data_IF_791332396012
#
_entry.id   IF_791332396012
#
_cell.length_a   1.000
_cell.length_b   1.000
_cell.length_c   1.000
_cell.angle_alpha   90.00
_cell.angle_beta   90.00
_cell.angle_gamma   90.00
#
_symmetry.space_group_name_H-M   'P 1'
#
loop_
_entity.id
_entity.type
_entity.pdbx_description
1 polymer ?
#
# COMPACT_ATOMS: atom_id res chain seq x y z
N UNK A 1 -15.07 -14.71 -20.55
CA UNK A 1 -14.29 -13.88 -20.93
C UNK A 1 -14.56 -12.26 -20.31
N UNK A 2 -14.09 -12.52 -18.97
CA UNK A 2 -13.92 -11.41 -17.98
C UNK A 2 -12.97 -10.27 -18.23
N UNK A 3 -13.37 -9.14 -18.58
CA UNK A 3 -12.46 -7.77 -17.84
C UNK A 3 -11.61 -8.22 -16.85
N UNK A 4 -10.33 -7.90 -17.22
CA UNK A 4 -9.69 -7.78 -16.11
C UNK A 4 -9.59 -6.06 -15.82
N UNK A 5 -9.99 -6.26 -14.61
CA UNK A 5 -9.65 -4.50 -14.17
C UNK A 5 -8.66 -3.77 -14.31
N UNK A 6 -8.65 -2.88 -15.59
CA UNK A 6 -7.45 -2.10 -16.27
C UNK A 6 -6.79 -1.32 -15.32
N UNK A 7 -5.46 -1.42 -14.57
CA UNK A 7 -5.15 -1.13 -13.19
C UNK A 7 -4.44 0.20 -15.01
N UNK A 8 -5.00 1.60 -14.38
CA UNK A 8 -4.22 2.14 -15.17
C UNK A 8 -2.83 2.65 -14.09
N UNK A 9 -1.86 3.10 -14.71
CA UNK A 9 -0.78 4.16 -13.82
C UNK A 9 -0.98 5.33 -14.07
N UNK A 10 -0.97 6.16 -12.68
CA UNK A 10 -1.53 7.51 -12.90
C UNK A 10 -0.59 7.89 -12.58
N UNK A 11 0.52 7.98 -11.98
CA UNK A 11 1.89 8.50 -11.67
C UNK A 11 2.55 7.46 -10.78
N UNK A 12 3.49 8.19 -10.73
CA UNK A 12 5.36 7.51 -9.84
C UNK A 12 5.41 8.96 -8.61
N UNK A 13 6.20 8.12 -7.71
CA UNK A 13 6.86 8.92 -6.78
C UNK A 13 8.18 8.34 -5.91
N UNK A 14 9.35 8.82 -6.21
CA UNK A 14 10.66 8.40 -5.81
C UNK A 14 10.97 8.57 -4.20
N UNK A 15 10.38 9.67 -3.42
CA UNK A 15 9.87 9.91 -1.98
C UNK A 15 8.71 10.62 -1.47
N UNK A 16 8.57 9.90 -0.36
CA UNK A 16 7.58 10.15 0.62
C UNK A 16 6.97 11.74 0.48
N UNK A 17 7.73 12.35 -0.06
CA UNK A 17 7.35 13.85 0.30
C UNK A 17 6.82 13.92 -0.73
N UNK A 18 7.55 13.56 -2.46
CA UNK A 18 6.64 13.52 -3.60
C UNK A 18 5.63 12.81 -3.79
N UNK A 19 5.44 11.59 -3.05
CA UNK A 19 4.63 10.53 -2.50
C UNK A 19 3.10 11.15 -2.36
N UNK A 20 3.09 11.72 -1.59
CA UNK A 20 2.12 13.60 -0.71
C UNK A 20 1.64 14.14 -1.68
N UNK A 21 2.68 14.58 -2.48
CA UNK A 21 2.13 15.94 -3.45
C UNK A 21 1.66 15.35 -4.72
N UNK A 22 1.80 14.01 -5.03
CA UNK A 22 1.56 13.11 -6.09
C UNK A 22 -0.05 12.75 -5.80
N UNK A 23 -0.42 11.91 -4.90
CA UNK A 23 -1.69 11.60 -4.26
C UNK A 23 -2.60 12.62 -4.13
N UNK A 24 -2.35 14.14 -4.17
CA UNK A 24 -3.11 14.93 -3.60
C UNK A 24 -3.23 15.63 -5.11
N UNK A 25 -2.48 15.43 -6.26
CA UNK A 25 -2.14 15.87 -7.41
C UNK A 25 -3.63 15.11 -8.47
N UNK A 26 -3.27 13.88 -8.13
CA UNK A 26 -3.61 12.72 -9.23
C UNK A 26 -5.14 12.45 -8.67
N UNK A 27 -5.39 12.40 -7.26
CA UNK A 27 -5.83 11.65 -6.57
C UNK A 27 -6.49 9.92 -7.20
N UNK A 28 -5.50 9.46 -6.78
CA UNK A 28 -5.33 7.71 -7.11
C UNK A 28 -6.61 7.08 -6.21
N UNK A 29 -7.44 5.60 -6.88
CA UNK A 29 -7.85 4.99 -6.04
C UNK A 29 -7.58 4.43 -5.05
N UNK A 30 -6.06 3.68 -5.73
CA UNK A 30 -5.12 2.47 -5.05
C UNK A 30 -3.98 3.54 -5.22
N UNK A 31 -2.92 3.53 -3.85
CA UNK A 31 -1.23 3.44 -3.69
C UNK A 31 -0.40 2.33 -3.47
N UNK A 32 0.53 1.95 -4.42
CA UNK A 32 1.22 1.14 -3.84
C UNK A 32 2.28 1.76 -3.25
N UNK A 33 2.47 1.44 -1.30
CA UNK A 33 3.65 2.75 -0.80
C UNK A 33 4.82 1.64 -0.21
N UNK A 34 5.50 1.76 -0.55
CA UNK A 34 7.06 1.21 -0.11
C UNK A 34 7.17 1.69 1.61
N UNK A 35 7.39 0.84 2.17
CA UNK A 35 7.37 1.03 3.59
C UNK A 35 8.93 1.87 4.02
N UNK A 36 10.03 1.32 3.03
CA UNK A 36 11.10 2.04 3.55
C UNK A 36 11.88 2.96 2.07
N UNK A 37 11.11 4.15 2.05
CA UNK A 37 11.60 5.18 0.94
C UNK A 37 12.10 6.41 1.76
N UNK A 38 13.58 6.47 0.66
CA UNK A 38 14.21 7.24 1.11
C UNK A 38 13.69 8.75 2.08
N UNK A 39 14.22 8.94 2.84
CA UNK A 39 13.85 10.25 3.82
C UNK A 39 12.78 10.47 4.91
N UNK A 40 11.74 9.86 3.86
CA UNK A 40 10.90 9.84 4.71
C UNK A 40 9.62 8.51 4.85
N UNK A 41 9.41 8.16 5.79
CA UNK A 41 8.86 6.50 6.07
C UNK A 41 7.54 6.50 5.71
N UNK A 42 7.53 5.59 4.98
CA UNK A 42 5.87 5.41 4.24
C UNK A 42 5.14 4.85 5.14
N UNK A 43 5.04 4.85 6.15
CA UNK A 43 3.99 5.09 7.30
C UNK A 43 3.60 6.46 7.52
N UNK A 44 5.07 7.82 7.39
CA UNK A 44 4.33 9.32 7.81
C UNK A 44 4.00 9.86 6.39
N UNK A 45 3.90 9.48 5.30
CA UNK A 45 3.62 9.75 3.87
C UNK A 45 2.00 9.06 4.16
N UNK A 46 1.69 7.47 4.53
CA UNK A 46 0.00 7.01 3.78
C UNK A 46 -0.25 8.00 5.30
N UNK A 47 0.19 8.25 6.66
CA UNK A 47 -0.94 9.11 7.53
C UNK A 47 -1.57 10.23 6.68
N UNK A 48 -0.52 11.19 6.15
CA UNK A 48 -0.37 12.40 5.71
C UNK A 48 -1.55 12.52 4.56
N UNK A 49 -1.47 11.27 3.72
CA UNK A 49 -2.66 10.84 2.80
C UNK A 49 -3.90 10.85 2.70
N UNK A 50 -4.00 9.77 3.75
CA UNK A 50 -4.94 9.58 4.11
C UNK A 50 -5.94 10.65 5.24
N UNK A 51 -5.19 11.80 5.71
CA UNK A 51 -5.64 12.63 6.63
C UNK A 51 -6.46 13.79 5.39
N UNK A 52 -5.62 13.57 4.09
CA UNK A 52 -5.93 14.66 3.06
C UNK A 52 -6.63 14.12 2.11
N UNK A 53 -6.76 13.01 1.83
CA UNK A 53 -7.16 12.43 1.10
C UNK A 53 -7.62 10.67 1.57
N UNK A 54 -9.29 10.92 2.28
CA UNK A 54 -9.50 9.41 3.33
C UNK A 54 -10.13 8.10 1.90
N UNK A 55 -10.43 9.07 0.80
CA UNK A 55 -10.94 7.69 -0.20
C UNK A 55 -9.95 7.16 -0.57
N UNK A 56 -8.62 7.45 -0.79
CA UNK A 56 -7.58 6.91 -1.50
C UNK A 56 -7.05 5.84 -0.81
N UNK A 57 -7.33 4.65 -1.14
CA UNK A 57 -6.71 3.30 -0.71
C UNK A 57 -4.87 3.26 -0.29
N UNK A 58 -4.60 2.63 0.13
CA UNK A 58 -2.93 2.59 0.48
C UNK A 58 -2.87 0.83 0.96
N UNK A 59 -1.95 0.12 -0.12
CA UNK A 59 -1.60 -0.81 -0.06
C UNK A 59 -0.38 -0.98 -0.12
N UNK A 60 0.38 -1.66 1.73
CA UNK A 60 1.78 -1.28 1.73
C UNK A 60 2.81 -2.22 1.30
N UNK A 61 3.81 -1.98 0.73
CA UNK A 61 5.11 -3.10 0.24
C UNK A 61 6.11 -3.21 1.05
N UNK A 62 6.33 -4.03 1.60
CA UNK A 62 7.19 -4.53 2.46
C UNK A 62 8.66 -5.66 1.76
N UNK A 63 9.69 -4.95 2.02
CA UNK A 63 10.66 -6.03 1.49
C UNK A 63 10.91 -7.05 3.29
N UNK A 64 10.76 -6.16 4.26
CA UNK A 64 10.64 -6.91 5.93
C UNK A 64 10.24 -7.49 6.33
N UNK A 65 10.27 -8.60 6.48
CA UNK A 65 10.45 -9.79 6.84
C UNK A 65 9.83 -9.59 8.92
N UNK A 66 10.34 -8.59 9.15
CA UNK A 66 10.04 -7.83 10.86
C UNK A 66 8.81 -7.32 11.08
N UNK A 67 8.23 -8.29 12.28
CA UNK A 67 6.61 -7.87 12.96
C UNK A 67 6.25 -6.26 13.37
N UNK A 68 7.40 -5.67 13.65
CA UNK A 68 7.13 -4.33 14.30
C UNK A 68 6.73 -3.38 12.77
N UNK A 69 7.21 -2.85 11.90
CA UNK A 69 6.97 -1.96 10.46
C UNK A 69 5.69 -2.29 10.07
N UNK A 70 5.38 -3.85 10.42
CA UNK A 70 3.65 -4.05 9.82
C UNK A 70 2.47 -3.49 11.00
N UNK A 71 2.59 -3.78 12.04
CA UNK A 71 1.99 -3.47 13.38
C UNK A 71 2.17 -1.41 12.97
N UNK A 72 3.25 -1.06 12.71
CA UNK A 72 3.29 0.13 12.71
C UNK A 72 2.56 0.85 11.30
N UNK A 73 2.69 0.49 10.27
CA UNK A 73 1.52 0.60 8.98
C UNK A 73 -0.07 0.69 9.58
N UNK A 74 -0.15 -0.83 10.31
CA UNK A 74 -1.60 -1.37 10.35
C UNK A 74 -2.34 -0.07 11.16
N UNK A 75 -1.31 0.78 12.32
CA UNK A 75 -1.86 1.73 13.31
C UNK A 75 -1.84 2.90 12.60
N UNK A 76 -1.72 3.24 11.32
CA UNK A 76 -1.55 4.01 10.21
C UNK A 76 -2.58 4.34 9.54
N UNK A 77 -3.50 3.65 9.44
CA UNK A 77 -4.63 3.16 8.13
C UNK A 77 -4.56 2.77 7.18
N UNK A 78 -3.70 1.88 6.64
CA UNK A 78 -3.61 0.73 5.40
C UNK A 78 -4.26 -0.11 5.52
N UNK A 79 -5.06 -0.71 4.54
CA UNK A 79 -5.91 -1.82 4.69
C UNK A 79 -5.08 -3.34 4.46
N UNK A 80 -3.76 -2.37 3.32
CA UNK A 80 -3.54 -3.45 2.69
C UNK A 80 -1.81 -3.50 3.14
N UNK A 81 -1.52 -5.05 3.23
CA UNK A 81 0.13 -5.76 3.19
C UNK A 81 0.55 -6.99 2.48
N UNK A 82 1.47 -6.32 1.33
CA UNK A 82 2.26 -7.57 0.36
C UNK A 82 3.64 -7.07 0.45
N UNK A 83 3.95 -8.29 0.47
CA UNK A 83 5.66 -8.36 0.62
C UNK A 83 6.14 -7.95 -1.40
N UNK A 84 7.05 -7.25 -1.19
CA UNK A 84 7.82 -6.81 -2.56
C UNK A 84 8.28 -7.79 -3.87
N UNK A 85 8.51 -9.02 -2.95
CA UNK A 85 8.63 -10.61 -4.10
C UNK A 85 7.14 -11.34 -4.41
N UNK A 86 6.22 -10.83 -3.85
CA UNK A 86 4.56 -11.43 -4.28
C UNK A 86 4.96 -11.14 -6.32
N UNK A 87 4.13 -12.45 -6.50
CA UNK A 87 3.67 -12.41 -7.91
C UNK A 87 2.86 -11.31 -8.36
N UNK A 88 2.93 -11.05 -9.51
CA UNK A 88 2.09 -9.64 -9.98
C UNK A 88 0.35 -10.01 -10.31
N UNK A 89 0.10 -11.42 -9.95
CA UNK A 89 -1.35 -11.81 -10.03
C UNK A 89 -1.77 -11.37 -8.37
N UNK A 90 -0.67 -11.83 -7.33
CA UNK A 90 -1.28 -11.79 -6.05
C UNK A 90 -1.02 -10.36 -5.59
N UNK A 91 -0.43 -9.28 -6.30
CA UNK A 91 -0.15 -7.84 -6.38
C UNK A 91 -1.70 -7.43 -6.78
N UNK A 92 -2.17 -8.12 -8.11
CA UNK A 92 -3.31 -7.58 -8.61
C UNK A 92 -4.22 -7.36 -7.30
N UNK A 93 -4.53 -8.65 -7.15
CA UNK A 93 -5.49 -9.09 -6.64
C UNK A 93 -5.76 -8.35 -5.07
N UNK A 94 -4.87 -8.01 -4.34
CA UNK A 94 -4.41 -7.37 -3.29
C UNK A 94 -4.67 -5.12 -3.35
N UNK A 95 -4.32 -4.98 -4.71
CA UNK A 95 -4.91 -3.79 -4.93
C UNK A 95 -6.35 -3.58 -5.47
N UNK A 96 -7.03 -4.62 -6.16
CA UNK A 96 -8.91 -5.28 -6.09
C UNK A 96 -9.16 -5.00 -4.57
N UNK A 97 -8.58 -6.07 -3.66
CA UNK A 97 -9.19 -6.13 -2.48
C UNK A 97 -9.30 -4.80 -1.59
N UNK A 98 -7.90 -4.41 -1.68
CA UNK A 98 -7.65 -2.69 -0.60
C UNK A 98 -9.07 -1.82 -1.44
N UNK A 99 -8.56 -1.58 -2.57
CA UNK A 99 -10.22 -1.12 -3.35
C UNK A 99 -11.41 -1.08 -3.35
N UNK A 100 -11.89 -2.04 -2.51
CA UNK A 100 -12.98 -2.57 -2.01
C UNK A 100 -13.58 -2.29 -0.83
N UNK A 101 -12.11 -1.65 -0.33
CA UNK A 101 -12.37 -1.58 1.55
C UNK A 101 -12.21 -2.79 1.75
N UNK A 102 -11.23 -4.12 1.48
CA UNK A 102 -11.13 -4.74 2.04
C UNK A 102 -9.96 -4.96 2.80
N UNK A 103 -9.73 -5.13 3.90
CA UNK A 103 -8.20 -5.45 4.52
C UNK A 103 -7.80 -7.07 4.27
N UNK A 104 -6.41 -6.68 3.09
CA UNK A 104 -6.08 -7.97 2.81
C UNK A 104 -3.96 -8.16 3.64
N UNK A 105 -3.74 -9.19 4.21
CA UNK A 105 -2.23 -9.20 4.36
C UNK A 105 -2.09 -10.66 3.61
N UNK A 106 -0.83 -10.48 3.07
CA UNK A 106 -0.24 -11.84 2.23
C UNK A 106 -0.20 -12.99 3.30
N UNK A 107 -0.59 -14.18 2.81
CA UNK A 107 -0.41 -15.41 3.58
C UNK A 107 0.80 -15.40 4.79
N UNK A 108 1.77 -15.03 3.91
CA UNK A 108 3.17 -15.23 3.80
C UNK A 108 3.36 -14.23 5.46
N UNK A 109 3.09 -13.17 5.60
CA UNK A 109 3.00 -11.86 6.62
C UNK A 109 2.15 -12.49 8.04
N UNK A 110 0.68 -13.07 7.61
CA UNK A 110 -0.04 -13.72 8.73
C UNK A 110 0.48 -15.03 8.95
N UNK A 111 1.28 -15.46 8.10
CA UNK A 111 1.90 -17.11 9.13
C UNK A 111 2.80 -16.49 9.86
N UNK A 112 3.66 -15.71 10.17
CA UNK A 112 4.28 -14.98 10.87
C UNK A 112 3.66 -14.28 12.31
N UNK A 113 2.54 -13.58 11.86
CA UNK A 113 2.01 -13.09 12.72
C UNK A 113 1.29 -13.86 13.88
N UNK A 114 0.92 -15.26 13.61
CA UNK A 114 0.51 -16.29 14.14
C UNK A 114 1.66 -17.39 15.07
N UNK A 115 2.51 -17.43 14.46
CA UNK A 115 3.39 -17.91 14.94
C UNK A 115 4.41 -17.73 15.79
#
# INVERSE_FOLDING_TARGET
MGAEPEIELVGEATDGKEAVARALELRPDVILMGLNIAYVTGIGSTRRILKASPDTAILMLTMFEDDDPVLAAMRAGAPGYVLKGADWAHTLRAIQAVNNGEAIISPTITRRLTG
#
